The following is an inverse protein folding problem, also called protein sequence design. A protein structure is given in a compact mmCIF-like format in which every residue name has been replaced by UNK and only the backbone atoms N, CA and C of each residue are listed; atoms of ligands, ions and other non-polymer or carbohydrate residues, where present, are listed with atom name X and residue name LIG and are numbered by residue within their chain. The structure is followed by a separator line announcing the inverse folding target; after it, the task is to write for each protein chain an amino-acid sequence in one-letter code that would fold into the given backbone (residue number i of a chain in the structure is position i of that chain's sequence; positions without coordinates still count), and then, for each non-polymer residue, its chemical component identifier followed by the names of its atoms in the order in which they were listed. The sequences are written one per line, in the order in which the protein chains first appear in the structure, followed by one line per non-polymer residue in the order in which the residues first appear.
data_IF_986275095182
#
_entry.id   IF_986275095182
#
_cell.length_a   1.000
_cell.length_b   1.000
_cell.length_c   1.000
_cell.angle_alpha   90.00
_cell.angle_beta   90.00
_cell.angle_gamma   90.00
#
_symmetry.space_group_name_H-M   'P 1'
#
loop_
_entity.id
_entity.type
_entity.pdbx_description
1 polymer ?
#
# COMPACT_ATOMS: atom_id res chain seq x y z
N UNK A 1 5.95 7.44 0.79
CA UNK A 1 6.15 7.51 2.46
C UNK A 1 7.47 6.83 2.99
N UNK A 2 8.42 7.35 2.82
CA UNK A 2 9.27 6.70 3.35
C UNK A 2 9.75 6.92 4.71
N UNK A 3 10.36 6.02 5.52
CA UNK A 3 10.91 6.19 7.16
C UNK A 3 9.31 7.39 8.00
N UNK A 4 8.57 6.88 7.68
CA UNK A 4 7.12 7.86 8.18
C UNK A 4 6.67 7.12 9.54
N UNK A 5 7.45 5.92 9.56
CA UNK A 5 6.48 4.81 10.83
C UNK A 5 5.30 4.39 10.08
N UNK A 6 5.11 3.53 9.46
CA UNK A 6 3.75 3.31 8.55
C UNK A 6 4.09 1.92 9.33
N UNK A 7 3.14 1.13 9.91
CA UNK A 7 2.89 -0.25 10.55
C UNK A 7 1.75 -1.11 9.55
N UNK A 8 1.40 -2.11 10.35
CA UNK A 8 0.54 -2.86 9.97
C UNK A 8 -1.13 -2.53 9.36
N UNK A 9 -1.25 -1.66 10.71
CA UNK A 9 -2.28 -0.75 10.58
C UNK A 9 -2.39 0.60 9.96
N UNK A 10 -0.86 1.03 9.47
CA UNK A 10 -0.96 2.12 8.76
C UNK A 10 -1.22 1.44 7.28
N UNK A 11 -1.30 0.32 6.76
CA UNK A 11 -1.42 -0.24 5.77
C UNK A 11 -2.94 -0.97 5.66
N UNK A 12 -3.09 -1.09 6.54
CA UNK A 12 -5.02 -1.28 6.50
C UNK A 12 -5.62 0.13 6.24
N UNK A 13 -5.42 1.13 6.73
CA UNK A 13 -6.19 2.34 6.32
C UNK A 13 -5.14 2.93 4.66
N UNK A 14 -4.15 2.96 4.29
CA UNK A 14 -3.95 3.17 3.36
C UNK A 14 -4.49 2.27 2.24
N UNK A 15 -4.41 0.81 2.47
CA UNK A 15 -5.82 0.27 1.49
C UNK A 15 -6.60 0.31 1.31
N UNK A 16 -7.57 0.95 2.56
CA UNK A 16 -8.59 1.36 2.58
C UNK A 16 -9.22 2.68 1.66
N UNK A 17 -8.03 3.73 2.36
CA UNK A 17 -8.36 4.56 1.11
C UNK A 17 -8.00 4.48 -0.06
N UNK A 18 -7.46 3.76 -0.64
CA UNK A 18 -6.82 3.42 -2.15
C UNK A 18 -8.21 2.69 -2.42
N UNK A 19 -8.82 1.37 -1.61
CA UNK A 19 -10.00 1.08 -2.41
C UNK A 19 -10.86 2.24 -2.71
N UNK A 20 -11.03 2.57 -1.61
CA UNK A 20 -11.86 4.01 -1.64
C UNK A 20 -11.82 5.18 -3.19
N UNK A 21 -10.80 4.91 -3.33
CA UNK A 21 -10.40 6.38 -3.84
C UNK A 21 -9.76 5.42 -5.12
N UNK A 22 -9.98 4.67 -6.36
CA UNK A 22 -9.10 4.27 -7.44
C UNK A 22 -8.17 5.47 -8.22
N UNK A 23 -7.23 5.44 -7.35
CA UNK A 23 -6.34 6.82 -7.92
C UNK A 23 -5.22 6.42 -9.36
N UNK A 24 -4.93 7.09 -9.95
CA UNK A 24 -4.04 6.60 -11.05
C UNK A 24 -2.55 6.99 -10.63
N UNK A 25 -2.70 6.35 -9.25
CA UNK A 25 -1.53 5.70 -8.67
C UNK A 25 -0.69 4.47 -9.35
N UNK A 26 0.47 4.99 -9.37
CA UNK A 26 0.98 4.10 -10.50
C UNK A 26 2.00 3.22 -9.36
N UNK A 27 2.56 4.38 -8.37
CA UNK A 27 3.77 3.68 -7.45
C UNK A 27 3.55 4.31 -6.32
N UNK A 28 3.95 3.58 -5.32
CA UNK A 28 3.90 3.83 -3.92
C UNK A 28 4.77 3.01 -3.20
N UNK A 29 5.66 4.51 -2.90
CA UNK A 29 7.16 3.84 -1.79
C UNK A 29 7.12 4.00 -0.56
N UNK A 30 7.28 2.42 0.16
CA UNK A 30 7.25 2.29 1.24
C UNK A 30 8.34 1.93 2.52
N UNK A 31 9.31 1.94 1.64
CA UNK A 31 10.82 1.99 1.98
C UNK A 31 11.24 2.17 3.51
N UNK A 32 11.57 1.26 4.33
CA UNK A 32 12.08 2.11 5.47
C UNK A 32 11.17 2.44 6.59
N UNK A 33 10.06 1.82 6.39
CA UNK A 33 8.79 1.66 7.65
C UNK A 33 8.70 0.21 8.00
N UNK A 34 8.62 -0.02 9.72
CA UNK A 34 8.50 -1.21 10.33
C UNK A 34 7.43 -2.01 9.36
N UNK A 35 6.56 -2.31 8.01
CA UNK A 35 5.72 -2.97 7.74
C UNK A 35 5.97 -4.22 7.86
N UNK A 36 5.23 -5.34 9.29
CA UNK A 36 4.94 -6.40 9.52
C UNK A 36 4.39 -7.16 7.76
N UNK A 37 4.27 -8.30 8.46
CA UNK A 37 3.95 -9.20 7.12
C UNK A 37 2.60 -8.97 6.37
N UNK A 38 1.76 -9.20 7.56
CA UNK A 38 0.42 -8.71 7.63
C UNK A 38 0.04 -7.12 6.41
N UNK A 39 0.87 -6.24 6.78
CA UNK A 39 0.76 -5.32 5.81
C UNK A 39 1.46 -5.41 4.33
N UNK A 40 2.62 -5.96 4.47
CA UNK A 40 2.73 -6.41 3.30
C UNK A 40 1.98 -7.25 2.51
N UNK A 41 1.11 -8.44 2.48
CA UNK A 41 -0.01 -9.03 2.06
C UNK A 41 -1.03 -8.08 1.61
N UNK A 42 -1.53 -7.08 2.88
CA UNK A 42 -2.51 -6.28 2.19
C UNK A 42 -1.88 -5.26 0.89
N UNK A 43 -0.99 -4.94 0.80
CA UNK A 43 -0.08 -4.18 -0.17
C UNK A 43 -0.27 -4.62 -1.71
N UNK A 44 0.36 -6.36 -1.29
CA UNK A 44 0.86 -7.13 -2.09
C UNK A 44 -0.69 -7.50 -3.13
N UNK A 45 -1.74 -7.53 -2.21
CA UNK A 45 -3.25 -7.42 -2.77
C UNK A 45 -3.72 -6.63 -3.78
N UNK A 46 -3.30 -5.41 -3.38
CA UNK A 46 -3.47 -4.31 -4.38
C UNK A 46 -2.96 -4.58 -5.83
N UNK A 47 -1.73 -4.98 -5.55
CA UNK A 47 -1.00 -5.00 -7.03
C UNK A 47 -1.76 -5.53 -8.39
N UNK A 48 -2.77 -6.54 -7.45
CA UNK A 48 -3.62 -8.00 -8.68
C UNK A 48 -5.15 -7.22 -8.10
N UNK A 49 -5.31 -6.21 -8.10
CA UNK A 49 -6.37 -5.70 -7.92
C UNK A 49 -6.88 -4.42 -9.41
N UNK A 50 -7.70 -5.03 -10.81
CA UNK A 50 -7.86 -4.30 -11.32
C UNK A 50 -7.86 -3.20 -11.60
N UNK A 51 -8.39 -2.32 -10.62
CA UNK A 51 -8.79 -0.87 -10.95
C UNK A 51 -7.38 -0.09 -10.23
N UNK A 52 -6.36 -0.76 -9.69
CA UNK A 52 -5.24 -0.37 -9.00
C UNK A 52 -3.93 -0.63 -10.30
N UNK A 53 -3.39 0.03 -10.89
CA UNK A 53 -2.31 0.12 -12.02
C UNK A 53 -1.33 0.33 -11.15
N UNK A 54 -0.80 0.10 -9.93
CA UNK A 54 0.47 0.14 -9.44
C UNK A 54 1.58 -0.91 -9.95
N UNK A 55 2.11 -0.24 -10.15
CA UNK A 55 3.69 -1.04 -10.99
C UNK A 55 4.61 -1.57 -10.40
N UNK A 56 4.56 -0.61 -9.27
CA UNK A 56 5.46 -0.80 -8.20
C UNK A 56 5.35 -0.37 -6.82
N UNK A 57 5.68 -1.71 -5.76
CA UNK A 57 5.31 -1.73 -4.48
C UNK A 57 6.88 -1.42 -3.57
#
# INVERSE_FOLDING_TARGET
LQSCGVSDEGCVALTSALRSNPSHLRELELSDNNIGPSGKKLLSALKYDERYKLQTL
#
